data_IF_068581931879
#
_entry.id   IF_068581931879
#
_cell.length_a   1.000
_cell.length_b   1.000
_cell.length_c   1.000
_cell.angle_alpha   90.00
_cell.angle_beta   90.00
_cell.angle_gamma   90.00
#
_symmetry.space_group_name_H-M   'P 1'
#
loop_
_entity.id
_entity.type
_entity.pdbx_description
1 polymer ?
#
# COMPACT_ATOMS: atom_id res chain seq x y z
N UNK A 1 17.69 59.65 -36.23
CA UNK A 1 16.62 58.88 -36.11
C UNK A 1 16.58 57.44 -35.93
N UNK A 2 17.22 56.90 -37.30
CA UNK A 2 17.42 55.55 -37.21
C UNK A 2 18.31 54.35 -35.69
N UNK A 3 19.36 55.37 -35.41
CA UNK A 3 20.57 54.87 -34.36
C UNK A 3 19.56 54.37 -32.93
N UNK A 4 18.70 55.59 -32.64
CA UNK A 4 17.93 55.68 -31.55
C UNK A 4 17.13 54.51 -31.27
N UNK A 5 16.55 54.26 -32.36
CA UNK A 5 15.44 53.47 -32.27
C UNK A 5 15.94 52.37 -32.67
N UNK A 6 17.08 51.72 -33.28
CA UNK A 6 17.70 50.60 -33.25
C UNK A 6 18.35 50.51 -31.24
N UNK A 7 19.06 51.07 -30.86
CA UNK A 7 19.26 50.73 -29.33
C UNK A 7 18.18 50.96 -28.43
N UNK A 8 17.06 51.26 -28.78
CA UNK A 8 15.60 51.12 -27.72
C UNK A 8 14.98 49.60 -28.46
N UNK A 9 15.46 49.32 -29.42
CA UNK A 9 14.97 47.59 -29.69
C UNK A 9 16.04 46.83 -29.13
N UNK A 10 17.61 47.08 -29.23
CA UNK A 10 18.56 46.40 -28.84
C UNK A 10 18.17 45.57 -26.61
N UNK A 11 17.83 47.32 -26.54
CA UNK A 11 17.96 47.23 -25.10
C UNK A 11 16.36 46.40 -24.79
N UNK A 12 15.13 46.35 -25.09
CA UNK A 12 13.84 45.57 -25.51
C UNK A 12 14.01 44.20 -25.57
N UNK A 13 15.04 44.02 -26.41
CA UNK A 13 15.17 42.32 -26.63
C UNK A 13 16.11 41.70 -25.50
N UNK A 14 17.34 42.47 -25.08
CA UNK A 14 17.77 41.97 -23.50
C UNK A 14 16.89 41.78 -22.62
N UNK A 15 15.85 42.76 -22.21
CA UNK A 15 14.93 43.01 -21.06
C UNK A 15 13.95 41.50 -21.34
N UNK A 16 13.39 41.30 -22.74
CA UNK A 16 12.47 40.08 -22.81
C UNK A 16 13.74 38.87 -22.88
N UNK A 17 14.77 38.81 -23.01
CA UNK A 17 15.47 37.28 -23.18
C UNK A 17 15.65 37.39 -21.74
N UNK A 18 16.31 38.40 -21.11
CA UNK A 18 16.23 37.83 -19.42
C UNK A 18 15.19 37.56 -18.81
N UNK A 19 13.57 38.02 -18.95
CA UNK A 19 12.53 37.37 -18.43
C UNK A 19 11.98 36.29 -19.11
N UNK A 20 12.25 35.81 -20.43
CA UNK A 20 12.16 34.84 -20.77
C UNK A 20 13.00 33.41 -20.25
N UNK A 21 14.39 33.74 -20.48
CA UNK A 21 15.20 32.94 -19.26
C UNK A 21 14.85 33.04 -18.05
N UNK A 22 14.40 33.88 -16.87
CA UNK A 22 13.78 33.34 -15.99
C UNK A 22 12.72 32.35 -15.75
N UNK A 23 11.53 32.70 -16.74
CA UNK A 23 10.01 32.18 -16.76
C UNK A 23 10.85 30.32 -17.33
N UNK A 24 11.87 30.50 -18.32
CA UNK A 24 12.40 28.90 -18.63
C UNK A 24 13.39 28.23 -17.42
N UNK A 25 13.70 29.07 -16.44
CA UNK A 25 14.03 28.06 -15.30
C UNK A 25 13.51 27.94 -13.91
N UNK A 26 11.97 29.02 -14.23
CA UNK A 26 10.95 28.10 -12.95
C UNK A 26 10.52 27.46 -13.56
N UNK A 27 10.25 27.25 -15.22
CA UNK A 27 9.64 25.84 -15.54
C UNK A 27 10.69 24.81 -15.37
N UNK A 28 11.41 24.86 -15.55
CA UNK A 28 12.40 23.62 -15.19
C UNK A 28 12.27 23.54 -13.60
N UNK A 29 12.77 24.45 -12.64
CA UNK A 29 12.49 24.39 -10.88
C UNK A 29 11.13 23.71 -11.45
N UNK A 30 10.30 23.90 -11.63
CA UNK A 30 9.00 23.18 -11.16
C UNK A 30 8.82 21.92 -11.64
N UNK A 31 9.30 21.62 -12.59
CA UNK A 31 9.14 20.16 -13.60
C UNK A 31 10.01 19.37 -12.27
N UNK A 32 11.45 19.65 -12.04
CA UNK A 32 12.17 18.90 -11.16
C UNK A 32 11.64 18.76 -9.87
N UNK A 33 11.35 20.02 -9.35
CA UNK A 33 10.78 19.93 -7.88
C UNK A 33 9.23 19.21 -7.66
N UNK A 34 8.54 18.97 -8.64
CA UNK A 34 7.52 18.68 -8.51
C UNK A 34 7.97 16.94 -9.29
N UNK A 35 9.55 16.60 -9.61
CA UNK A 35 9.66 15.23 -9.94
C UNK A 35 8.43 14.75 -11.06
N UNK A 36 8.21 15.49 -12.05
CA UNK A 36 7.43 15.45 -13.56
C UNK A 36 8.34 15.61 -14.50
N UNK A 37 8.22 14.31 -14.84
CA UNK A 37 8.93 14.38 -16.72
C UNK A 37 7.53 14.49 -17.62
N UNK A 38 6.48 13.92 -17.20
CA UNK A 38 5.25 14.75 -18.13
C UNK A 38 3.83 14.56 -16.89
N UNK A 39 3.33 15.02 -16.63
CA UNK A 39 1.95 15.48 -15.87
C UNK A 39 1.37 14.48 -15.85
N UNK A 40 0.51 13.94 -17.22
CA UNK A 40 -0.44 13.51 -17.73
C UNK A 40 -0.36 11.82 -17.38
N UNK A 41 0.98 11.80 -17.95
CA UNK A 41 1.88 9.93 -17.91
C UNK A 41 1.85 9.70 -16.20
N UNK A 42 1.99 10.71 -15.43
CA UNK A 42 3.03 10.58 -13.97
C UNK A 42 1.06 10.40 -13.20
N UNK A 43 -0.10 11.21 -13.77
CA UNK A 43 -1.54 11.25 -12.96
C UNK A 43 -1.92 9.82 -13.00
N UNK A 44 -2.01 9.32 -14.47
CA UNK A 44 -2.55 8.24 -14.72
C UNK A 44 -1.43 6.96 -13.89
N UNK A 45 -0.19 7.03 -13.89
CA UNK A 45 0.79 5.63 -13.18
C UNK A 45 -0.03 5.74 -11.79
N UNK A 46 0.11 6.93 -11.01
CA UNK A 46 -0.62 7.14 -9.67
C UNK A 46 -1.65 6.44 -9.24
N UNK A 47 -2.46 7.24 -10.41
CA UNK A 47 -3.92 6.14 -10.19
C UNK A 47 -3.93 4.52 -10.31
N UNK A 48 -2.79 4.32 -11.16
CA UNK A 48 -2.67 2.69 -11.44
C UNK A 48 -2.55 1.97 -10.44
N UNK A 49 -1.46 2.60 -9.65
CA UNK A 49 -0.30 2.12 -8.82
C UNK A 49 -1.27 2.34 -7.38
N UNK A 50 -2.15 3.18 -7.51
CA UNK A 50 -2.76 3.59 -6.15
C UNK A 50 -3.96 2.41 -6.32
N UNK A 51 -4.98 2.26 -7.58
CA UNK A 51 -5.77 1.10 -7.39
C UNK A 51 -5.29 -0.26 -7.02
N UNK A 52 -4.20 -0.53 -7.58
CA UNK A 52 -3.24 -1.80 -7.01
C UNK A 52 -3.47 -2.34 -5.59
N UNK A 53 -2.82 -0.37 -5.43
CA UNK A 53 -2.55 -0.75 -3.47
C UNK A 53 -3.49 -0.97 -2.63
N UNK A 54 -4.79 -0.48 -3.12
CA UNK A 54 -6.01 -0.45 -2.88
C UNK A 54 -6.26 -1.46 -2.32
N UNK A 55 -6.56 -2.49 -3.83
CA UNK A 55 -6.72 -4.20 -4.11
C UNK A 55 -5.90 -4.52 -3.29
N UNK A 56 -4.45 -4.52 -2.62
CA UNK A 56 -4.04 -5.27 -2.07
C UNK A 56 -4.14 -5.08 -0.52
N UNK A 57 -4.80 -3.61 -0.31
CA UNK A 57 -4.75 -3.41 1.12
C UNK A 57 -6.56 -4.10 1.60
N UNK A 58 -7.06 -4.46 0.15
CA UNK A 58 -8.68 -5.41 0.52
C UNK A 58 -8.14 -6.97 1.05
N UNK A 59 -7.52 -7.01 0.16
CA UNK A 59 -7.11 -8.42 0.70
C UNK A 59 -6.38 -9.12 1.61
N UNK A 60 -5.56 -7.76 2.03
CA UNK A 60 -5.01 -8.23 3.53
C UNK A 60 -5.75 -7.88 4.58
N UNK A 61 -6.96 -6.89 4.50
CA UNK A 61 -7.51 -6.63 5.57
C UNK A 61 -8.65 -7.59 5.40
N UNK A 62 -8.88 -8.71 4.62
CA UNK A 62 -9.64 -9.66 4.38
C UNK A 62 -8.75 -10.92 5.28
N UNK A 63 -8.08 -10.75 4.77
CA UNK A 63 -6.40 -12.17 5.73
C UNK A 63 -7.01 -11.83 6.94
N UNK A 64 -6.32 -10.45 7.46
CA UNK A 64 -6.32 -10.15 9.09
C UNK A 64 -7.58 -10.12 9.35
N UNK A 65 -8.95 -9.88 9.12
CA UNK A 65 -9.90 -9.98 9.83
C UNK A 65 -10.21 -11.66 10.14
N UNK A 66 -10.12 -12.63 8.89
CA UNK A 66 -10.04 -14.50 9.06
C UNK A 66 -9.31 -14.75 10.38
N UNK A 67 -7.63 -14.02 10.29
CA UNK A 67 -7.33 -14.38 11.19
C UNK A 67 -7.48 -14.16 12.79
N UNK A 68 -8.31 -13.20 13.06
CA UNK A 68 -8.79 -12.32 14.24
C UNK A 68 -9.55 -13.31 14.49
N UNK A 69 -10.54 -13.72 13.88
CA UNK A 69 -11.31 -14.38 13.68
C UNK A 69 -11.31 -16.16 14.45
N UNK A 70 -9.95 -16.40 13.89
CA UNK A 70 -9.33 -17.59 14.40
C UNK A 70 -9.28 -18.01 15.59
N UNK A 71 -8.14 -16.45 16.15
CA UNK A 71 -7.37 -16.57 17.31
C UNK A 71 -8.81 -16.07 18.79
N UNK A 72 -10.24 -15.75 18.54
CA UNK A 72 -11.16 -15.13 19.18
C UNK A 72 -11.76 -16.78 19.53
N UNK A 73 -12.20 -17.41 17.95
CA UNK A 73 -12.14 -18.73 18.69
C UNK A 73 -11.07 -19.90 19.40
N UNK A 74 -10.14 -20.02 18.57
CA UNK A 74 -9.33 -21.02 19.33
C UNK A 74 -9.38 -20.11 20.65
N UNK A 75 -8.87 -18.61 21.28
CA UNK A 75 -8.79 -18.21 22.62
C UNK A 75 -9.74 -18.23 23.51
N UNK A 76 -11.52 -19.11 23.08
CA UNK A 76 -12.39 -19.39 24.13
C UNK A 76 -12.44 -20.57 24.38
N UNK A 77 -12.73 -19.95 26.08
CA UNK A 77 -12.76 -21.85 26.81
C UNK A 77 -13.95 -22.60 26.35
N UNK A 78 -15.13 -22.05 25.93
CA UNK A 78 -16.27 -23.44 25.39
C UNK A 78 -15.93 -24.04 24.68
N UNK A 79 -14.40 -23.76 23.38
CA UNK A 79 -13.99 -24.42 21.97
C UNK A 79 -13.15 -25.53 22.47
N UNK A 80 -12.23 -25.15 23.78
CA UNK A 80 -10.83 -26.19 24.04
C UNK A 80 -10.95 -27.30 23.46
N UNK A 81 -11.65 -27.78 23.45
CA UNK A 81 -11.95 -29.24 22.76
C UNK A 81 -12.75 -29.41 21.61
N UNK A 82 -12.81 -28.68 20.81
CA UNK A 82 -13.12 -28.32 19.45
C UNK A 82 -12.43 -27.94 17.95
N UNK A 83 -12.84 -28.89 17.29
CA UNK A 83 -12.23 -28.56 15.91
C UNK A 83 -11.80 -27.01 15.51
N UNK A 84 -10.80 -26.41 15.19
CA UNK A 84 -10.59 -25.23 14.77
C UNK A 84 -11.10 -25.67 13.19
N UNK A 85 -11.98 -24.21 12.19
CA UNK A 85 -12.44 -23.79 11.83
C UNK A 85 -11.09 -23.86 10.41
N UNK A 86 -10.66 -24.90 8.92
CA UNK A 86 -9.78 -24.82 8.68
C UNK A 86 -10.03 -23.86 6.97
N UNK A 87 -11.22 -24.31 6.48
CA UNK A 87 -11.81 -24.03 5.36
C UNK A 87 -12.10 -22.37 5.29
N UNK A 88 -11.44 -21.42 5.92
CA UNK A 88 -12.12 -19.79 6.06
C UNK A 88 -11.39 -18.99 5.11
N UNK A 89 -10.37 -19.83 3.68
CA UNK A 89 -9.69 -18.97 3.19
C UNK A 89 -8.35 -18.43 3.34
N UNK A 90 -7.75 -18.96 4.44
CA UNK A 90 -6.39 -18.42 4.71
C UNK A 90 -5.23 -18.78 3.56
N UNK A 91 -4.62 -17.88 3.48
CA UNK A 91 -3.34 -18.00 2.79
C UNK A 91 -2.02 -18.61 3.17
N UNK A 92 -2.04 -18.18 4.57
CA UNK A 92 -0.88 -18.71 5.03
C UNK A 92 -1.24 -20.26 4.94
N UNK A 93 0.02 -21.49 4.10
CA UNK A 93 -0.34 -22.61 4.21
C UNK A 93 0.26 -22.97 5.33
N UNK A 94 1.20 -22.73 5.95
CA UNK A 94 1.83 -23.01 7.52
C UNK A 94 0.86 -23.04 8.66
N UNK A 95 0.04 -22.11 9.04
CA UNK A 95 -0.84 -21.93 9.87
C UNK A 95 -2.17 -23.01 9.67
N UNK A 96 -2.50 -23.19 8.06
CA UNK A 96 -3.65 -24.16 7.43
C UNK A 96 -2.86 -25.54 8.41
N UNK A 97 -2.23 -26.00 7.58
CA UNK A 97 -0.89 -27.46 8.15
C UNK A 97 -1.65 -27.62 9.48
N UNK A 98 -0.68 -26.14 10.37
CA UNK A 98 -0.96 -26.68 11.89
C UNK A 98 -1.69 -26.71 12.45
N UNK A 99 -3.09 -26.09 11.79
CA UNK A 99 -4.62 -26.35 12.37
C UNK A 99 -4.81 -28.04 12.07
N UNK A 100 -4.43 -27.86 10.55
CA UNK A 100 -5.03 -29.76 10.37
C UNK A 100 -4.63 -30.88 11.14
N UNK A 101 -2.91 -30.55 11.85
CA UNK A 101 -2.76 -31.70 12.60
C UNK A 101 -3.27 -31.29 14.29
N UNK A 102 -3.50 -30.54 14.64
CA UNK A 102 -4.06 -29.92 15.84
C UNK A 102 -5.60 -30.61 15.40
N UNK A 103 -6.64 -30.45 14.90
CA UNK A 103 -7.75 -31.22 14.59
C UNK A 103 -7.69 -32.20 14.49
N UNK A 104 -6.64 -33.23 14.15
CA UNK A 104 -6.44 -34.82 13.78
C UNK A 104 -6.32 -35.44 15.07
N UNK A 105 -5.66 -34.51 15.92
CA UNK A 105 -5.24 -34.82 17.06
C UNK A 105 -6.29 -35.09 17.94
N UNK A 106 -7.32 -33.80 17.91
CA UNK A 106 -8.51 -34.09 18.73
C UNK A 106 -9.57 -35.30 18.13
N UNK A 107 -9.38 -35.16 16.92
CA UNK A 107 -10.42 -36.24 16.32
C UNK A 107 -9.81 -37.65 16.83
N UNK A 108 -8.52 -37.97 16.78
CA UNK A 108 -7.85 -39.13 17.48
C UNK A 108 -8.43 -39.45 19.20
N UNK A 109 -8.19 -38.38 19.72
CA UNK A 109 -8.62 -38.35 21.17
C UNK A 109 -10.15 -38.45 21.14
N UNK A 110 -10.91 -38.31 20.54
CA UNK A 110 -12.28 -38.29 20.36
C UNK A 110 -12.69 -39.77 19.91
N UNK A 111 -11.84 -40.67 19.20
CA UNK A 111 -11.65 -42.10 18.75
C UNK A 111 -11.05 -42.68 19.71
N UNK A 112 -10.58 -42.14 20.66
CA UNK A 112 -9.83 -43.20 21.48
C UNK A 112 -10.93 -43.43 23.01
N UNK A 113 -11.44 -41.89 23.37
CA UNK A 113 -12.68 -42.26 24.39
C UNK A 113 -13.60 -42.81 23.93
N UNK A 114 -13.91 -43.61 22.93
CA UNK A 114 -14.94 -44.33 22.46
C UNK A 114 -14.75 -45.95 23.07
N UNK A 115 -13.16 -46.29 23.31
CA UNK A 115 -12.99 -47.65 23.76
C UNK A 115 -12.49 -47.82 24.81
N UNK A 116 -11.90 -46.28 25.76
CA UNK A 116 -10.78 -46.08 26.76
C UNK A 116 -11.27 -44.70 27.32
N UNK A 117 -10.98 -44.56 28.56
CA UNK A 117 -11.34 -44.01 29.52
C UNK A 117 -10.41 -42.74 29.91
N UNK A 118 -10.55 -41.57 30.59
CA UNK A 118 -9.76 -40.59 30.09
C UNK A 118 -8.41 -40.93 31.03
N UNK A 119 -8.22 -41.63 31.99
CA UNK A 119 -7.31 -41.88 32.48
C UNK A 119 -6.09 -43.14 31.91
N UNK A 120 -6.56 -43.87 30.92
CA UNK A 120 -5.77 -44.32 29.92
C UNK A 120 -4.37 -43.46 29.41
N UNK A 121 -3.50 -44.45 29.48
CA UNK A 121 -2.02 -43.46 29.60
C UNK A 121 -1.74 -43.04 27.91
N UNK A 122 -2.34 -43.44 27.16
CA UNK A 122 -1.90 -43.52 25.54
C UNK A 122 -3.31 -41.92 25.41
N UNK A 123 -3.92 -41.65 26.15
CA UNK A 123 -5.25 -40.79 25.96
C UNK A 123 -4.52 -39.75 27.07
N UNK A 124 -4.22 -39.81 28.17
CA UNK A 124 -3.19 -39.00 28.90
C UNK A 124 -2.13 -38.34 28.26
N UNK A 125 -1.40 -38.86 27.53
CA UNK A 125 -0.14 -38.49 26.51
C UNK A 125 -0.78 -37.84 25.15
N UNK A 126 -2.06 -37.76 24.55
CA UNK A 126 -2.37 -37.26 23.61
C UNK A 126 -2.86 -36.11 23.78
N UNK A 127 -3.59 -36.24 25.21
CA UNK A 127 -3.91 -34.66 25.96
C UNK A 127 -2.59 -33.66 26.28
N UNK A 128 -1.60 -34.65 26.75
CA UNK A 128 -0.36 -33.75 26.85
C UNK A 128 -0.25 -33.08 25.44
N UNK A 129 0.40 -33.74 24.33
CA UNK A 129 0.51 -33.39 23.01
C UNK A 129 -0.49 -32.41 22.32
N UNK A 130 -1.84 -32.53 22.29
CA UNK A 130 -2.83 -31.42 22.16
C UNK A 130 -2.35 -30.20 22.66
N UNK A 131 -2.50 -30.01 24.13
CA UNK A 131 -2.04 -28.96 24.77
C UNK A 131 -0.63 -27.98 24.58
N UNK A 132 0.11 -28.87 24.18
CA UNK A 132 1.40 -28.43 23.18
C UNK A 132 0.80 -27.79 21.94
N UNK A 133 0.44 -28.40 21.05
CA UNK A 133 -0.35 -28.38 19.42
C UNK A 133 -1.16 -26.71 19.48
N UNK A 134 -1.73 -27.18 20.34
CA UNK A 134 -2.69 -25.84 20.81
C UNK A 134 -1.78 -24.43 20.94
N UNK A 135 -0.73 -24.48 22.18
CA UNK A 135 0.22 -23.29 21.95
C UNK A 135 0.59 -22.57 20.95
N UNK A 136 1.67 -24.10 20.03
CA UNK A 136 2.03 -23.67 18.70
C UNK A 136 0.99 -22.75 17.86
N UNK A 137 -0.35 -23.58 17.52
CA UNK A 137 -1.35 -22.97 16.83
C UNK A 137 -1.43 -21.23 17.15
N UNK A 138 -1.90 -21.06 18.35
CA UNK A 138 -2.13 -20.22 19.59
C UNK A 138 -0.47 -18.51 18.58
N UNK A 139 0.20 -19.32 18.57
CA UNK A 139 1.52 -18.43 18.75
C UNK A 139 1.71 -18.11 17.33
N UNK A 140 1.40 -19.14 16.58
CA UNK A 140 1.60 -19.03 15.06
C UNK A 140 0.40 -17.92 14.73
N UNK A 141 -0.80 -18.22 15.19
CA UNK A 141 -1.90 -17.42 14.86
C UNK A 141 -1.73 -15.73 15.65
N UNK A 142 -1.29 -15.42 16.48
CA UNK A 142 -0.48 -13.95 17.18
C UNK A 142 0.36 -13.81 16.23
N UNK A 143 1.18 -14.59 15.41
CA UNK A 143 2.82 -14.39 14.90
C UNK A 143 1.95 -13.98 13.20
N UNK A 144 1.21 -14.42 13.00
CA UNK A 144 0.48 -14.15 11.65
C UNK A 144 -0.30 -13.35 11.25
N UNK A 145 -1.11 -12.55 12.10
CA UNK A 145 -2.09 -11.93 12.83
C UNK A 145 -0.80 -9.84 12.87
N UNK A 146 0.16 -10.57 13.50
CA UNK A 146 1.21 -9.53 13.37
C UNK A 146 1.91 -9.16 12.33
N UNK A 147 2.09 -10.28 11.52
CA UNK A 147 2.71 -10.02 9.99
C UNK A 147 1.61 -9.12 9.42
N UNK A 148 0.66 -9.73 9.05
CA UNK A 148 -0.75 -9.10 8.34
C UNK A 148 -0.69 -7.68 9.27
N UNK A 149 -0.60 -7.36 10.09
CA UNK A 149 -1.19 -5.73 10.89
C UNK A 149 0.37 -4.70 10.19
N UNK A 150 1.47 -5.38 10.18
CA UNK A 150 2.24 -4.44 9.30
C UNK A 150 2.14 -4.53 8.14
N UNK A 151 1.64 -6.07 7.39
CA UNK A 151 1.73 -5.21 6.04
C UNK A 151 0.55 -4.09 5.58
N UNK A 152 -0.29 -4.73 6.32
CA UNK A 152 -1.73 -3.72 6.17
C UNK A 152 -1.24 -1.80 6.53
N UNK A 153 -0.60 -1.11 7.53
CA UNK A 153 0.40 -0.03 7.94
C UNK A 153 1.01 0.25 6.65
N UNK A 154 1.83 -0.60 6.34
CA UNK A 154 2.65 -0.67 4.86
C UNK A 154 1.54 -0.11 3.82
N UNK A 155 0.88 -1.28 3.90
CA UNK A 155 0.06 -0.36 1.89
C UNK A 155 -0.71 0.91 2.21
N UNK A 156 -1.07 0.89 3.62
CA UNK A 156 -1.93 2.41 3.76
C UNK A 156 -1.49 3.41 3.51
N UNK A 157 0.16 3.45 3.50
CA UNK A 157 0.95 4.02 3.74
C UNK A 157 1.38 4.47 1.98
N UNK A 158 1.33 3.27 1.73
CA UNK A 158 1.84 3.59 0.06
C UNK A 158 0.87 3.89 -1.03
N UNK A 159 -0.64 3.67 -0.94
CA UNK A 159 -2.04 4.19 -1.20
C UNK A 159 -1.69 5.84 -1.06
N UNK A 160 -1.81 5.89 0.51
CA UNK A 160 -2.07 7.33 1.07
C UNK A 160 -0.82 8.10 -0.13
N UNK A 161 0.25 7.36 -0.10
CA UNK A 161 1.34 8.51 -1.09
C UNK A 161 0.79 8.81 -2.48
N UNK A 162 0.35 7.55 -3.20
CA UNK A 162 -0.22 7.82 -4.34
C UNK A 162 -1.49 8.48 -4.70
N UNK A 163 -2.46 8.15 -3.24
CA UNK A 163 -3.95 9.08 -2.99
C UNK A 163 -3.39 10.80 -3.67
N UNK A 164 -2.26 11.28 -2.64
CA UNK A 164 -1.71 12.50 -2.44
C UNK A 164 -1.41 12.95 -3.61
N UNK A 165 -0.59 12.12 -4.23
CA UNK A 165 -0.24 12.39 -6.03
C UNK A 165 -0.84 12.88 -6.40
N UNK A 166 -2.26 12.25 -6.48
CA UNK A 166 -3.38 12.36 -7.28
C UNK A 166 -4.09 13.64 -7.20
N UNK A 167 -4.24 14.08 -5.84
CA UNK A 167 -5.39 14.81 -5.35
C UNK A 167 -4.46 16.27 -5.74
N UNK A 168 -2.88 16.20 -5.85
CA UNK A 168 -1.74 17.65 -6.01
C UNK A 168 -1.98 17.28 -7.69
N UNK A 169 -2.25 16.44 -8.58
CA UNK A 169 -2.15 17.02 -10.37
C UNK A 169 -3.02 17.93 -10.81
N UNK A 170 -4.18 18.35 -10.18
CA UNK A 170 -4.85 19.30 -10.58
C UNK A 170 -4.08 20.50 -10.56
N UNK A 171 -4.03 20.80 -9.67
CA UNK A 171 -3.06 22.21 -9.05
C UNK A 171 -1.94 22.28 -9.72
N UNK A 172 -1.03 21.06 -9.50
CA UNK A 172 0.10 21.33 -10.69
C UNK A 172 0.38 21.45 -12.02
N UNK A 173 -1.11 20.63 -12.79
CA UNK A 173 -1.31 21.23 -14.23
C UNK A 173 -1.82 22.60 -13.87
N UNK A 174 -2.37 23.26 -13.02
CA UNK A 174 -2.71 24.49 -13.00
C UNK A 174 -1.70 25.60 -13.71
N UNK A 175 -0.38 25.38 -12.33
CA UNK A 175 0.89 25.90 -12.76
C UNK A 175 1.36 26.02 -13.90
N UNK A 176 1.67 24.73 -14.33
CA UNK A 176 2.52 24.15 -15.09
C UNK A 176 2.12 24.79 -16.56
N UNK A 177 0.44 25.06 -16.82
CA UNK A 177 -0.52 25.84 -17.65
C UNK A 177 0.09 27.41 -17.45
N UNK A 178 0.18 27.88 -16.31
CA UNK A 178 0.67 28.85 -15.93
C UNK A 178 2.16 29.78 -16.54
N UNK A 179 2.73 28.94 -16.19
CA UNK A 179 4.25 29.30 -16.60
C UNK A 179 4.42 29.28 -17.64
N UNK A 180 3.58 27.99 -18.38
CA UNK A 180 3.89 27.52 -19.88
C UNK A 180 3.33 28.63 -20.71
N UNK A 181 1.65 29.22 -20.45
CA UNK A 181 1.26 30.47 -21.11
C UNK A 181 2.43 31.92 -21.08
N UNK A 182 2.98 31.91 -20.01
CA UNK A 182 4.17 33.41 -19.69
C UNK A 182 5.09 33.23 -20.92
N UNK A 183 5.49 32.07 -21.04
CA UNK A 183 6.71 31.38 -21.64
C UNK A 183 6.16 31.89 -23.10
N UNK A 184 5.34 31.57 -23.34
CA UNK A 184 4.58 31.63 -25.15
C UNK A 184 4.25 32.69 -24.94
N UNK A 185 3.56 34.05 -24.45
CA UNK A 185 3.64 35.33 -24.43
C UNK A 185 4.55 36.15 -24.22
N UNK A 186 5.98 35.48 -23.85
CA UNK A 186 7.14 36.55 -24.03
C UNK A 186 8.45 36.17 -25.07
N UNK A 187 7.64 34.88 -25.28
CA UNK A 187 8.51 34.68 -26.72
C UNK A 187 7.80 34.79 -27.51
N UNK A 188 6.25 35.37 -27.79
CA UNK A 188 5.92 36.05 -28.66
C UNK A 188 6.20 37.64 -28.95
N UNK A 189 6.37 37.97 -27.70
CA UNK A 189 7.23 39.48 -27.51
C UNK A 189 8.22 39.70 -28.14
N UNK A 190 9.33 38.68 -28.21
CA UNK A 190 10.50 38.57 -28.96
C UNK A 190 10.35 38.56 -30.67
N UNK A 191 9.47 37.56 -30.66
CA UNK A 191 9.11 37.58 -32.09
C UNK A 191 8.92 39.31 -32.91
N UNK A 192 7.78 39.84 -32.57
CA UNK A 192 7.27 41.26 -32.53
C UNK A 192 8.27 41.76 -32.39
N UNK A 193 9.26 41.61 -31.91
CA UNK A 193 10.73 43.21 -31.76
C UNK A 193 11.52 43.34 -32.61
N UNK A 194 11.29 42.03 -33.22
CA UNK A 194 12.72 41.84 -34.26
C UNK A 194 11.62 41.91 -35.75
#
# INVERSE_FOLDING_TARGET
MATKTAEFIDERIKIINGELGTTEQELETFKRDAGLTDLKSDAQLALSENSEYEKKRAENSTQLRLVQFLAGYANNPDHACEVLPVNVGLTDTGLAELINRYNEMLLERKRLLRSSQENNPVVVNLDASIRAMRSNVLTTINSVQRGLAITQADLERQAGKYAGRITNAPGQERQLVSISRQQEIKAGDRKSVV
#
